data_IF_405041001414
#
_entry.id   IF_405041001414
#
_cell.length_a   1.000
_cell.length_b   1.000
_cell.length_c   1.000
_cell.angle_alpha   90.00
_cell.angle_beta   90.00
_cell.angle_gamma   90.00
#
_symmetry.space_group_name_H-M   'P 1'
#
loop_
_entity.id
_entity.type
_entity.pdbx_description
1 polymer ?
#
# COMPACT_ATOMS: atom_id res chain seq x y z
N UNK A 1 -17.60 18.30 -10.14
CA UNK A 1 -16.58 18.03 -10.23
C UNK A 1 -15.44 17.44 -9.18
N UNK A 2 -15.76 16.76 -9.01
CA UNK A 2 -14.47 16.23 -8.94
C UNK A 2 -14.71 15.02 -9.13
N UNK A 3 -13.73 14.63 -9.68
CA UNK A 3 -13.50 13.33 -10.08
C UNK A 3 -13.10 13.09 -9.59
N UNK A 4 -12.68 11.50 -8.57
CA UNK A 4 -11.75 10.94 -8.56
C UNK A 4 -11.46 11.85 -6.96
N UNK A 5 -10.42 11.44 -7.03
CA UNK A 5 -9.49 12.32 -5.35
C UNK A 5 -7.92 11.86 -5.87
N UNK A 6 -7.41 12.18 -4.60
CA UNK A 6 -5.83 11.78 -4.30
C UNK A 6 -5.88 11.62 -2.93
N UNK A 7 -6.16 10.35 -2.32
CA UNK A 7 -6.32 9.85 -1.10
C UNK A 7 -4.79 9.27 -0.56
N UNK A 8 -4.11 9.75 0.68
CA UNK A 8 -2.90 9.49 1.21
C UNK A 8 -3.16 8.27 2.17
N UNK A 9 -2.59 7.38 1.92
CA UNK A 9 -2.49 5.84 2.72
C UNK A 9 -0.89 5.53 3.71
N UNK A 10 -1.27 5.98 5.02
CA UNK A 10 0.24 6.02 5.90
C UNK A 10 0.16 4.11 6.15
N UNK A 11 1.44 3.84 5.66
CA UNK A 11 1.92 2.48 5.31
C UNK A 11 2.83 1.93 6.25
N UNK A 12 3.01 0.70 6.69
CA UNK A 12 3.49 0.60 8.02
C UNK A 12 3.66 -1.19 7.54
N UNK A 13 4.62 -1.85 7.89
CA UNK A 13 4.75 -3.42 7.82
C UNK A 13 4.67 -4.00 9.39
N UNK A 14 4.22 -5.03 9.18
CA UNK A 14 3.76 -5.86 10.47
C UNK A 14 4.05 -7.39 9.71
N UNK A 15 5.29 -7.97 10.73
CA UNK A 15 5.61 -9.33 10.64
C UNK A 15 4.73 -10.52 10.52
N UNK A 16 3.64 -9.93 11.02
CA UNK A 16 2.94 -11.02 11.21
C UNK A 16 1.39 -11.06 9.73
N UNK A 17 1.28 -9.60 10.14
CA UNK A 17 -0.16 -9.39 8.86
C UNK A 17 0.56 -8.92 7.66
N UNK A 18 1.96 -8.11 7.14
CA UNK A 18 2.41 -7.69 6.08
C UNK A 18 1.94 -6.58 6.12
N UNK A 19 2.15 -5.89 4.83
CA UNK A 19 2.13 -4.24 4.71
C UNK A 19 0.35 -3.66 5.34
N UNK A 20 0.48 -2.50 6.35
CA UNK A 20 -0.83 -2.50 6.53
C UNK A 20 -0.94 -0.99 6.65
N UNK A 21 -2.33 0.07 5.93
CA UNK A 21 -2.56 0.55 5.06
C UNK A 21 -3.45 1.25 5.81
N UNK A 22 -3.51 2.57 6.24
CA UNK A 22 -4.46 3.74 6.74
C UNK A 22 -4.91 4.49 6.24
N UNK A 23 -6.18 4.83 6.58
CA UNK A 23 -6.33 6.78 5.87
C UNK A 23 -7.94 6.53 6.70
N UNK A 24 -7.69 8.12 6.65
CA UNK A 24 -9.26 8.75 7.38
C UNK A 24 -10.25 8.04 6.73
N UNK A 25 -9.98 7.74 5.39
CA UNK A 25 -11.60 7.55 4.53
C UNK A 25 -11.71 6.08 4.99
N UNK A 26 -10.97 4.85 5.23
CA UNK A 26 -10.57 3.99 5.52
C UNK A 26 -11.51 3.74 6.91
N UNK A 27 -12.56 3.06 6.43
CA UNK A 27 -12.92 2.48 8.08
C UNK A 27 -11.85 1.79 8.90
N UNK A 28 -11.15 1.20 8.29
CA UNK A 28 -10.53 0.11 9.01
C UNK A 28 -9.03 -0.33 8.15
N UNK A 29 -8.02 -0.29 8.78
CA UNK A 29 -6.84 -0.81 7.97
C UNK A 29 -7.03 -1.50 7.02
N UNK A 30 -6.25 -1.31 6.18
CA UNK A 30 -6.23 -2.68 5.02
C UNK A 30 -4.76 -3.65 5.37
N UNK A 31 -5.22 -4.44 4.88
CA UNK A 31 -3.58 -5.29 5.28
C UNK A 31 -3.65 -6.00 4.03
N UNK A 32 -2.11 -6.05 3.15
CA UNK A 32 -1.87 -6.93 2.29
C UNK A 32 -0.57 -7.54 2.14
N UNK A 33 0.02 -8.28 1.21
CA UNK A 33 1.30 -9.25 1.30
C UNK A 33 2.27 -8.47 0.63
N UNK A 34 1.63 -7.59 0.10
CA UNK A 34 2.89 -6.32 -1.10
C UNK A 34 2.01 -5.34 -1.27
N UNK A 35 2.72 -4.32 -1.08
CA UNK A 35 2.81 -2.82 -2.06
C UNK A 35 1.55 -3.10 -2.72
N UNK A 36 1.54 -3.56 -3.99
CA UNK A 36 0.52 -3.70 -5.06
C UNK A 36 -0.95 -4.06 -4.32
N UNK A 37 -0.64 -5.28 -3.94
CA UNK A 37 -1.86 -5.81 -3.35
C UNK A 37 -2.90 -4.74 -2.63
N UNK A 38 -1.88 -3.77 -1.91
CA UNK A 38 -2.11 -2.62 -0.86
C UNK A 38 -3.19 -1.94 -1.26
N UNK A 39 -2.33 -1.45 -2.80
CA UNK A 39 -2.88 -0.39 -3.29
C UNK A 39 -4.47 -0.73 -3.94
N UNK A 40 -4.32 -2.23 -4.48
CA UNK A 40 -5.37 -2.47 -5.11
C UNK A 40 -6.57 -2.53 -4.36
N UNK A 41 -6.30 -3.36 -2.97
CA UNK A 41 -7.26 -3.13 -2.14
C UNK A 41 -8.11 -1.86 -1.79
N UNK A 42 -7.22 -0.95 -1.59
CA UNK A 42 -7.28 0.65 -0.64
C UNK A 42 -8.19 0.80 -2.21
N UNK A 43 -7.84 0.77 -3.64
CA UNK A 43 -8.70 1.25 -4.35
C UNK A 43 -10.18 0.83 -4.61
N UNK A 44 -10.13 -0.58 -4.03
CA UNK A 44 -11.42 -1.21 -4.24
C UNK A 44 -12.37 -0.82 -2.63
N UNK A 45 -11.97 -0.44 -2.30
CA UNK A 45 -12.24 0.19 -0.64
C UNK A 45 -13.07 0.94 -0.90
N UNK A 46 -11.94 1.97 -1.71
CA UNK A 46 -12.66 3.20 -2.22
C UNK A 46 -13.45 3.55 -3.02
N UNK A 47 -14.31 2.77 -3.96
CA UNK A 47 -14.98 2.54 -4.19
C UNK A 47 -14.99 3.43 -5.78
N UNK A 48 -14.06 4.04 -6.16
CA UNK A 48 -13.97 5.07 -6.77
C UNK A 48 -12.87 4.72 -8.25
N UNK A 49 -13.22 5.17 -9.21
CA UNK A 49 -12.54 4.30 -10.53
C UNK A 49 -11.49 5.23 -10.83
N UNK A 50 -11.27 6.84 -10.30
CA UNK A 50 -10.04 7.52 -10.87
C UNK A 50 -9.47 8.17 -9.38
N UNK A 51 -9.33 7.24 -8.93
CA UNK A 51 -8.89 7.62 -7.27
C UNK A 51 -7.07 7.99 -7.58
N UNK A 52 -6.25 8.44 -7.58
CA UNK A 52 -4.59 8.86 -6.73
C UNK A 52 -4.64 8.30 -5.77
N UNK A 53 -4.08 7.05 -5.79
CA UNK A 53 -3.75 6.50 -3.86
C UNK A 53 -2.23 6.64 -3.66
N UNK A 54 -1.71 7.04 -2.84
CA UNK A 54 -0.19 7.63 -2.71
C UNK A 54 -0.06 6.84 -1.92
N UNK A 55 0.85 6.19 -1.29
CA UNK A 55 1.32 5.09 -0.20
C UNK A 55 2.07 6.03 0.03
N UNK A 56 2.58 6.19 1.53
CA UNK A 56 3.41 7.03 2.14
C UNK A 56 3.66 5.44 3.35
N UNK A 57 5.15 5.61 2.75
CA UNK A 57 5.59 4.44 3.64
C UNK A 57 6.28 4.52 5.22
N UNK A 58 5.99 4.29 6.22
CA UNK A 58 6.98 4.58 7.28
C UNK A 58 8.51 3.70 6.89
N UNK A 59 9.46 3.85 8.03
CA UNK A 59 10.49 2.78 8.07
C UNK A 59 10.51 1.79 8.10
N UNK A 60 9.72 0.88 8.92
CA UNK A 60 8.99 -0.39 8.74
C UNK A 60 9.03 -0.46 7.36
N UNK A 61 7.87 -0.13 6.72
CA UNK A 61 7.42 -0.33 5.79
C UNK A 61 8.74 -0.26 4.43
N UNK A 62 9.40 0.93 4.19
CA UNK A 62 10.02 0.96 3.21
C UNK A 62 11.56 -0.14 3.42
N UNK A 63 12.10 -0.25 4.87
CA UNK A 63 12.77 -1.42 5.64
C UNK A 63 12.34 -2.71 4.45
N UNK A 64 11.50 -2.89 4.87
CA UNK A 64 10.68 -4.00 4.17
C UNK A 64 10.57 -4.19 2.50
N UNK A 65 10.02 -3.09 1.88
CA UNK A 65 10.04 -2.97 0.26
C UNK A 65 12.07 -3.34 -0.13
N UNK A 66 12.73 -2.51 0.60
CA UNK A 66 13.97 -2.46 -0.28
C UNK A 66 14.25 -4.24 0.00
N UNK A 67 14.21 -4.64 0.82
CA UNK A 67 14.95 -5.78 1.53
C UNK A 67 14.20 -6.75 0.73
N UNK A 68 12.86 -6.65 0.05
CA UNK A 68 12.18 -7.75 -0.67
C UNK A 68 12.84 -7.42 -2.18
N UNK A 69 12.94 -5.95 -2.38
CA UNK A 69 13.59 -5.60 -3.90
C UNK A 69 14.77 -6.11 -3.75
N UNK A 70 15.67 -6.65 -3.23
CA UNK A 70 16.82 -7.14 -3.14
C UNK A 70 16.92 -8.46 -3.11
N UNK A 71 16.33 -8.93 -2.78
CA UNK A 71 16.48 -10.31 -2.66
C UNK A 71 15.39 -10.77 -3.46
N UNK A 72 14.48 -10.00 -4.00
CA UNK A 72 13.52 -10.22 -5.18
C UNK A 72 13.98 -10.43 -6.45
N UNK A 73 15.86 -10.00 -6.76
CA UNK A 73 15.53 -9.54 -7.95
C UNK A 73 16.09 -10.74 -8.95
N UNK A 74 15.37 -10.52 -9.93
CA UNK A 74 15.75 -11.74 -10.86
C UNK A 74 17.17 -11.97 -11.04
N UNK A 75 17.50 -13.48 -11.06
CA UNK A 75 18.58 -13.35 -11.52
C UNK A 75 19.06 -13.69 -12.73
N UNK A 76 19.38 -13.24 -13.64
CA UNK A 76 19.58 -13.18 -14.67
C UNK A 76 20.14 -14.19 -14.85
N UNK A 77 20.32 -14.31 -15.07
CA UNK A 77 20.90 -15.56 -15.44
C UNK A 77 21.93 -15.00 -16.38
#
# INVERSE_FOLDING_TARGET
MSKGGRFEVAVTFEERRGYVGSAPELCQPVVALSLGGLRRKVEIAMLHDDVIVTLYLDRAARVERDRRRLSGRPRRA
#
